data_IF_277995791911
#
_entry.id   IF_277995791911
#
_cell.length_a   1.000
_cell.length_b   1.000
_cell.length_c   1.000
_cell.angle_alpha   90.00
_cell.angle_beta   90.00
_cell.angle_gamma   90.00
#
_symmetry.space_group_name_H-M   'P 1'
#
loop_
_entity.id
_entity.type
_entity.pdbx_description
1 polymer ?
#
# COMPACT_ATOMS: atom_id res chain seq x y z
N UNK A 1 7.62 20.13 -4.23
CA UNK A 1 9.41 19.88 -3.65
C UNK A 1 10.08 18.01 -3.95
N UNK A 2 11.13 18.72 -4.99
CA UNK A 2 11.74 17.75 -5.69
C UNK A 2 11.96 16.61 -4.47
N UNK A 3 11.51 14.99 -5.11
CA UNK A 3 11.87 14.17 -4.04
C UNK A 3 13.36 13.76 -4.02
N UNK A 4 13.79 13.25 -2.67
CA UNK A 4 15.36 13.24 -2.26
C UNK A 4 15.38 11.64 -2.74
N UNK A 5 14.49 11.36 -2.85
CA UNK A 5 14.32 9.20 -3.22
C UNK A 5 14.00 9.31 -4.61
N UNK A 6 14.93 9.74 -5.57
CA UNK A 6 14.82 10.04 -7.05
C UNK A 6 15.79 9.19 -7.89
N UNK A 7 15.06 9.24 -9.43
CA UNK A 7 16.55 8.48 -10.33
C UNK A 7 16.21 9.73 -11.39
N UNK A 8 16.97 10.43 -12.02
CA UNK A 8 16.50 11.45 -12.96
C UNK A 8 15.63 12.24 -12.51
N UNK A 9 15.07 13.03 -11.36
CA UNK A 9 14.20 13.47 -11.03
C UNK A 9 12.43 12.22 -11.59
N UNK A 10 12.78 10.90 -11.56
CA UNK A 10 11.33 10.52 -11.23
C UNK A 10 11.35 9.79 -9.99
N UNK A 11 10.42 10.24 -8.77
CA UNK A 11 10.67 9.92 -7.44
C UNK A 11 10.41 8.03 -7.67
N UNK A 12 10.92 7.52 -6.57
CA UNK A 12 11.49 5.90 -6.56
C UNK A 12 9.95 5.48 -5.99
N UNK A 13 8.50 6.22 -4.88
CA UNK A 13 7.99 5.63 -4.02
C UNK A 13 6.56 5.55 -5.15
N UNK A 14 6.52 6.67 -5.94
CA UNK A 14 5.40 6.31 -6.49
C UNK A 14 4.99 5.21 -8.00
N UNK A 15 6.58 5.06 -8.10
CA UNK A 15 7.21 3.87 -8.87
C UNK A 15 6.56 2.44 -8.94
N UNK A 16 7.11 2.58 -7.62
CA UNK A 16 6.93 1.24 -6.57
C UNK A 16 5.36 0.57 -5.87
N UNK A 17 4.75 1.90 -5.69
CA UNK A 17 3.28 1.38 -5.15
C UNK A 17 2.23 0.96 -6.15
N UNK A 18 2.34 0.78 -7.04
CA UNK A 18 1.41 0.53 -7.92
C UNK A 18 1.61 -1.53 -8.00
N UNK A 19 3.00 -1.65 -7.82
CA UNK A 19 2.71 -3.41 -7.62
C UNK A 19 2.06 -3.85 -6.27
N UNK A 20 2.46 -3.46 -4.91
CA UNK A 20 1.53 -4.05 -3.61
C UNK A 20 0.28 -3.78 -3.65
N UNK A 21 -0.43 -2.46 -4.26
CA UNK A 21 -1.77 -2.16 -4.37
C UNK A 21 -2.24 -3.03 -5.35
N UNK A 22 -1.73 -3.49 -6.63
CA UNK A 22 -1.91 -4.55 -7.29
C UNK A 22 -2.18 -5.62 -6.86
N UNK A 23 -1.11 -6.34 -6.32
CA UNK A 23 -1.16 -7.42 -5.60
C UNK A 23 -2.33 -7.68 -4.40
N UNK A 24 -2.04 -6.55 -3.71
CA UNK A 24 -3.25 -6.79 -2.67
C UNK A 24 -4.56 -6.63 -2.71
N UNK A 25 -4.98 -5.92 -4.08
CA UNK A 25 -6.31 -6.28 -4.12
C UNK A 25 -6.33 -7.64 -5.28
N UNK A 26 -5.89 -8.08 -5.92
CA UNK A 26 -6.05 -9.38 -6.56
C UNK A 26 -6.36 -10.43 -5.68
N UNK A 27 -5.35 -10.58 -4.29
CA UNK A 27 -5.25 -11.63 -3.21
C UNK A 27 -7.00 -10.91 -2.45
N UNK A 28 -7.63 -9.93 -2.37
CA UNK A 28 -8.80 -10.02 -2.23
C UNK A 28 -10.15 -10.57 -3.02
N UNK A 29 -9.67 -10.40 -4.40
CA UNK A 29 -10.63 -11.23 -5.59
C UNK A 29 -10.62 -12.70 -5.47
N UNK A 30 -8.92 -13.27 -4.96
CA UNK A 30 -8.47 -14.57 -4.84
C UNK A 30 -9.82 -14.96 -3.69
N UNK A 31 -9.82 -14.55 -2.75
CA UNK A 31 -10.07 -14.83 -1.55
C UNK A 31 -11.98 -15.02 -1.57
N UNK A 32 -12.45 -13.80 -2.20
CA UNK A 32 -13.92 -13.91 -2.91
C UNK A 32 -14.04 -15.32 -3.35
N UNK A 33 -13.73 -15.34 -5.13
CA UNK A 33 -13.89 -16.30 -5.48
C UNK A 33 -13.33 -17.88 -4.82
N UNK A 34 -12.75 -18.12 -3.66
CA UNK A 34 -12.12 -19.16 -3.08
C UNK A 34 -13.26 -19.03 -1.85
N UNK A 35 -14.20 -18.16 -1.71
CA UNK A 35 -15.32 -18.44 -1.04
C UNK A 35 -16.51 -18.91 -1.51
N UNK A 36 -16.58 -18.88 -2.59
CA UNK A 36 -17.60 -19.28 -3.75
C UNK A 36 -17.32 -20.83 -4.23
N UNK A 37 -15.86 -20.84 -5.11
CA UNK A 37 -15.87 -21.78 -5.12
C UNK A 37 -15.42 -23.27 -4.31
N UNK A 38 -14.31 -22.81 -3.42
CA UNK A 38 -13.69 -24.00 -2.63
C UNK A 38 -12.58 -24.48 -3.52
N UNK A 39 -12.03 -24.00 -4.70
CA UNK A 39 -11.09 -24.61 -5.47
C UNK A 39 -9.56 -23.72 -4.86
N UNK A 40 -8.86 -24.86 -4.05
CA UNK A 40 -7.37 -24.47 -3.17
C UNK A 40 -6.38 -23.22 -4.22
N UNK A 41 -6.57 -23.64 -5.57
CA UNK A 41 -5.73 -22.50 -6.41
C UNK A 41 -6.22 -21.34 -6.00
N UNK A 42 -7.06 -20.51 -5.85
CA UNK A 42 -7.56 -19.49 -5.25
C UNK A 42 -7.12 -18.87 -3.78
N UNK A 43 -7.15 -20.02 -2.77
CA UNK A 43 -6.44 -19.67 -1.25
C UNK A 43 -4.93 -19.87 -2.08
N UNK A 44 -4.26 -20.38 -2.81
CA UNK A 44 -2.67 -20.24 -2.85
C UNK A 44 -2.28 -19.15 -3.32
N UNK A 45 -3.36 -18.33 -4.49
CA UNK A 45 -2.94 -17.40 -5.13
C UNK A 45 -3.60 -15.81 -4.14
N UNK A 46 -4.23 -15.73 -3.46
CA UNK A 46 -4.77 -14.70 -2.14
C UNK A 46 -3.11 -14.93 -1.05
N UNK A 47 -2.65 -16.32 -0.98
CA UNK A 47 -1.42 -16.07 -0.27
C UNK A 47 -0.46 -15.41 -0.49
N UNK A 48 -0.30 -16.08 -2.03
CA UNK A 48 1.48 -15.82 -2.28
C UNK A 48 1.34 -13.91 -3.10
N UNK A 49 0.02 -13.85 -3.47
CA UNK A 49 0.07 -12.33 -3.85
C UNK A 49 -0.08 -11.14 -2.82
N UNK A 50 -0.51 -11.49 -1.45
CA UNK A 50 -0.30 -11.29 -0.19
C UNK A 50 0.95 -11.13 0.34
N UNK A 51 1.37 -12.05 0.20
CA UNK A 51 3.05 -12.23 0.76
C UNK A 51 3.84 -11.12 -0.37
N UNK A 52 3.78 -11.36 -1.72
CA UNK A 52 4.41 -10.08 -2.73
C UNK A 52 3.68 -9.18 -2.13
N UNK A 53 2.56 -8.35 -1.74
CA UNK A 53 2.59 -7.41 -1.49
C UNK A 53 3.51 -6.80 -1.01
N UNK A 54 2.80 -7.62 0.76
CA UNK A 54 3.63 -7.10 1.71
C UNK A 54 5.49 -7.17 1.84
N UNK A 55 5.56 -7.64 1.02
CA UNK A 55 7.47 -7.36 0.21
C UNK A 55 6.90 -6.06 -0.49
N UNK A 56 6.67 -6.09 -1.52
CA UNK A 56 6.47 -5.04 -2.50
C UNK A 56 6.50 -3.41 -1.64
N UNK A 57 5.31 -3.61 -0.71
CA UNK A 57 4.90 -2.39 0.16
C UNK A 57 5.69 -2.22 1.00
N UNK A 58 6.92 -3.14 1.72
CA UNK A 58 7.77 -2.65 2.73
C UNK A 58 8.89 -2.14 1.92
N UNK A 59 9.07 -2.57 1.02
CA UNK A 59 10.34 -1.92 -0.09
C UNK A 59 9.97 -0.66 -0.75
N UNK A 60 8.49 -0.55 -0.92
CA UNK A 60 8.33 1.26 -1.30
C UNK A 60 8.29 1.88 0.02
N UNK A 61 7.64 1.45 0.67
CA UNK A 61 8.00 2.34 2.40
C UNK A 61 9.32 2.99 2.68
N UNK A 62 10.23 2.31 2.02
CA UNK A 62 11.85 2.94 2.04
C UNK A 62 11.98 4.39 1.72
N UNK A 63 11.26 4.62 0.24
CA UNK A 63 12.00 5.95 -0.38
C UNK A 63 11.23 6.80 -0.04
N UNK A 64 9.95 6.41 0.20
CA UNK A 64 8.07 6.84 0.98
C UNK A 64 8.58 7.83 2.45
N UNK A 65 9.40 6.88 3.04
CA UNK A 65 9.78 7.25 4.45
C UNK A 65 11.08 8.39 4.36
N UNK A 66 11.49 8.27 3.09
CA UNK A 66 12.83 9.23 2.89
C UNK A 66 12.32 10.58 2.68
N UNK A 67 10.91 10.18 1.88
CA UNK A 67 10.63 11.79 1.41
C UNK A 67 10.14 12.20 2.31
N UNK A 68 9.10 11.48 3.46
CA UNK A 68 8.54 12.27 4.46
C UNK A 68 9.86 13.23 5.22
N UNK A 69 10.51 12.42 5.41
CA UNK A 69 11.77 13.16 6.27
C UNK A 69 11.82 14.58 6.08
N UNK A 70 12.20 14.70 4.41
CA UNK A 70 12.27 15.90 3.82
C UNK A 70 11.24 16.62 3.82
N UNK A 71 9.88 16.26 4.27
CA UNK A 71 8.99 17.66 4.37
C UNK A 71 9.42 18.52 5.66
N UNK A 72 9.38 20.06 5.53
CA UNK A 72 9.31 21.27 6.30
C UNK A 72 7.96 21.44 6.86
N UNK A 73 7.13 21.35 5.46
CA UNK A 73 5.45 22.09 6.00
C UNK A 73 4.70 21.21 7.15
N UNK A 74 4.74 21.56 8.63
CA UNK A 74 3.57 20.57 9.18
C UNK A 74 2.39 20.27 8.84
N UNK A 75 1.67 21.07 8.23
CA UNK A 75 0.20 20.32 7.56
C UNK A 75 0.32 19.71 6.79
N UNK A 76 1.48 19.46 5.74
CA UNK A 76 1.98 18.42 4.78
C UNK A 76 2.18 17.43 5.37
N UNK A 77 2.85 17.09 6.51
CA UNK A 77 3.64 16.41 7.15
C UNK A 77 2.64 15.95 7.88
N UNK A 78 1.43 15.98 8.33
CA UNK A 78 0.49 15.65 9.32
C UNK A 78 0.07 14.43 8.32
N UNK A 79 -0.54 15.06 7.09
CA UNK A 79 -0.83 14.03 6.09
C UNK A 79 -0.25 13.06 5.73
N UNK A 80 1.05 13.23 5.29
CA UNK A 80 1.91 11.88 5.36
C UNK A 80 2.46 11.28 6.18
N UNK A 81 2.23 11.67 7.22
CA UNK A 81 2.01 10.62 8.55
C UNK A 81 0.96 9.84 8.75
N UNK A 82 -0.31 10.60 8.47
CA UNK A 82 -1.32 9.45 8.53
C UNK A 82 -1.53 8.94 7.03
N UNK A 83 -0.86 8.97 6.27
CA UNK A 83 -0.43 8.45 4.68
C UNK A 83 0.02 7.18 5.71
N UNK A 84 1.28 7.53 5.94
CA UNK A 84 2.15 6.72 6.35
C UNK A 84 2.13 5.52 7.52
N UNK A 85 1.16 5.65 8.84
CA UNK A 85 0.57 5.02 9.56
C UNK A 85 -0.42 3.87 9.00
N UNK A 86 -1.72 4.50 8.33
CA UNK A 86 -2.42 3.53 7.32
C UNK A 86 -1.82 2.70 6.82
N UNK A 87 -0.68 3.13 5.81
CA UNK A 87 -0.18 1.81 5.15
C UNK A 87 0.85 1.09 5.88
N UNK A 88 1.09 1.19 6.85
CA UNK A 88 2.14 0.18 8.13
C UNK A 88 1.02 -0.50 8.64
N UNK A 89 -0.37 -0.13 8.91
CA UNK A 89 -1.32 -0.76 9.74
C UNK A 89 -2.03 -1.99 8.26
N UNK A 90 -2.55 -1.61 7.32
CA UNK A 90 -2.27 -2.45 6.35
C UNK A 90 -1.28 -3.47 5.90
N UNK A 91 0.07 -3.45 5.86
CA UNK A 91 0.62 -4.36 5.94
C UNK A 91 0.99 -5.06 7.47
N UNK A 92 0.68 -4.47 8.11
CA UNK A 92 0.21 -5.48 9.26
C UNK A 92 -0.60 -6.16 9.32
N UNK A 93 -1.79 -5.95 8.88
CA UNK A 93 -3.24 -6.40 8.84
C UNK A 93 -3.24 -7.89 7.83
N UNK A 94 -2.03 -7.53 7.10
CA UNK A 94 -2.03 -8.70 5.55
C UNK A 94 -0.75 -9.67 6.61
N UNK A 95 0.18 -9.55 7.04
CA UNK A 95 0.82 -10.19 8.32
C UNK A 95 0.01 -10.67 8.82
N UNK A 96 -0.83 -10.40 9.66
CA UNK A 96 -1.80 -11.15 10.34
C UNK A 96 -2.38 -11.94 9.45
N UNK A 97 -3.40 -11.85 8.46
CA UNK A 97 -3.79 -12.95 7.88
C UNK A 97 -3.12 -13.81 7.30
N UNK A 98 -1.83 -13.65 7.06
CA UNK A 98 -0.80 -15.06 6.59
C UNK A 98 -0.51 -15.60 7.64
N UNK A 99 -0.49 -14.81 8.74
CA UNK A 99 0.11 -15.51 9.74
C UNK A 99 -1.65 -16.41 10.56
N UNK A 100 -2.52 -15.92 10.50
CA UNK A 100 -4.04 -16.67 10.90
C UNK A 100 -4.04 -18.14 9.43
N UNK A 101 -3.64 -17.60 7.98
CA UNK A 101 -3.74 -18.94 7.25
C UNK A 101 -3.28 -20.36 7.44
N UNK A 102 -1.64 -19.74 8.10
CA UNK A 102 -0.76 -20.95 8.45
C UNK A 102 -1.26 -21.74 9.85
N UNK A 103 -1.70 -21.04 10.64
CA UNK A 103 -1.38 -21.78 12.37
C UNK A 103 -3.15 -22.19 12.93
N UNK A 104 -3.65 -21.20 11.75
CA UNK A 104 -5.21 -21.48 12.53
C UNK A 104 -5.91 -23.10 11.43
N UNK A 105 -6.74 -23.87 11.59
CA UNK A 105 -7.99 -24.32 11.27
C UNK A 105 -9.06 -23.58 10.65
N UNK A 106 -8.86 -22.14 11.26
CA UNK A 106 -10.19 -21.25 10.93
C UNK A 106 -10.32 -21.01 9.31
N UNK A 107 -12.00 -21.13 9.04
CA UNK A 107 -12.53 -21.32 7.96
C UNK A 107 -12.14 -19.91 7.39
N UNK A 108 -12.43 -19.57 6.15
CA UNK A 108 -12.45 -18.73 5.06
C UNK A 108 -12.92 -17.62 5.91
N UNK A 109 -13.61 -17.40 6.21
CA UNK A 109 -13.79 -16.08 6.94
C UNK A 109 -13.41 -14.91 7.62
N UNK A 110 -12.67 -15.09 8.72
CA UNK A 110 -11.68 -14.29 9.42
C UNK A 110 -10.73 -13.37 8.46
N UNK A 111 -9.86 -14.56 7.62
CA UNK A 111 -9.21 -14.04 6.55
C UNK A 111 -9.61 -12.70 5.53
N UNK A 112 -10.59 -13.46 4.77
CA UNK A 112 -11.71 -12.22 3.91
C UNK A 112 -12.07 -11.54 4.96
N UNK A 113 -12.21 -11.38 6.06
CA UNK A 113 -13.02 -9.70 6.80
C UNK A 113 -11.71 -9.30 6.55
N UNK A 114 -10.52 -9.27 7.15
CA UNK A 114 -9.30 -9.09 7.12
C UNK A 114 -8.98 -8.32 6.02
N UNK A 115 -8.63 -8.91 4.66
CA UNK A 115 -8.40 -8.33 3.62
C UNK A 115 -9.55 -7.54 2.67
N UNK A 116 -10.58 -7.33 3.66
CA UNK A 116 -11.67 -6.30 2.96
C UNK A 116 -11.32 -5.14 3.68
N UNK A 117 -10.80 -5.52 5.30
CA UNK A 117 -10.98 -4.26 5.67
C UNK A 117 -9.55 -3.36 5.20
N UNK A 118 -8.67 -3.96 5.03
CA UNK A 118 -7.08 -3.94 4.53
C UNK A 118 -7.76 -3.30 3.84
N UNK A 119 -7.87 -3.58 2.34
CA UNK A 119 -8.27 -2.95 1.57
C UNK A 119 -9.24 -1.48 0.90
N UNK A 120 -10.26 -1.60 2.02
CA UNK A 120 -10.76 -0.50 2.35
C UNK A 120 -9.60 0.73 3.28
N UNK A 121 -9.02 0.39 3.85
CA UNK A 121 -7.82 1.30 4.73
C UNK A 121 -7.08 1.81 3.54
N UNK A 122 -6.77 0.87 2.48
CA UNK A 122 -5.74 1.00 1.31
C UNK A 122 -6.15 2.07 0.60
N UNK A 123 -7.57 2.04 0.07
CA UNK A 123 -8.49 2.88 -0.96
C UNK A 123 -8.18 4.34 0.10
N UNK A 124 -8.38 4.68 1.54
CA UNK A 124 -8.32 5.68 1.99
C UNK A 124 -6.92 6.20 2.40
N UNK A 125 -6.43 5.30 2.32
CA UNK A 125 -4.51 5.85 2.06
C UNK A 125 -4.17 6.00 0.69
N UNK A 126 -4.75 5.60 -0.29
CA UNK A 126 -4.37 6.22 -2.02
C UNK A 126 -5.05 7.59 -1.82
N UNK A 127 -5.89 7.73 -1.68
CA UNK A 127 -6.64 9.36 -1.72
C UNK A 127 -5.91 9.96 -1.02
N UNK A 128 -5.20 10.06 0.49
CA UNK A 128 -4.50 10.80 0.60
C UNK A 128 -3.11 10.95 -0.22
N UNK A 129 -2.76 9.30 -0.46
CA UNK A 129 -1.79 9.39 -1.18
C UNK A 129 -1.62 10.55 -2.63
N UNK A 130 -2.91 10.86 -3.57
CA UNK A 130 -3.08 11.02 -4.05
C UNK A 130 -3.11 13.24 -3.73
N UNK A 131 -3.70 13.09 -2.41
CA UNK A 131 -3.68 14.64 -2.18
C UNK A 131 -2.38 14.76 -1.63
N UNK A 132 -1.33 14.13 -1.25
CA UNK A 132 0.41 14.67 -1.38
C UNK A 132 1.07 15.03 -2.79
N UNK A 133 0.18 14.24 -3.59
CA UNK A 133 0.89 14.86 -4.84
C UNK A 133 0.19 15.93 -5.44
N UNK A 134 -1.01 15.69 -5.80
CA UNK A 134 -1.57 16.46 -6.43
C UNK A 134 -1.79 17.64 -5.82
N UNK A 135 -2.35 17.71 -4.67
CA UNK A 135 -2.78 19.42 -3.82
C UNK A 135 -1.47 19.85 -3.13
N UNK A 136 -0.40 19.21 -2.70
CA UNK A 136 0.49 19.73 -1.77
C UNK A 136 1.83 19.59 -3.14
N UNK A 137 1.98 18.85 -3.49
CA UNK A 137 3.24 18.99 -4.52
C UNK A 137 4.42 17.90 -4.36
N UNK A 138 4.15 17.10 -3.51
CA UNK A 138 4.90 16.22 -3.16
C UNK A 138 5.25 15.66 -3.99
N UNK A 139 7.05 15.53 -3.75
CA UNK A 139 7.25 14.40 -5.23
C UNK A 139 7.40 15.09 -6.75
N UNK A 140 6.60 16.26 -7.24
CA UNK A 140 6.70 16.90 -7.86
C UNK A 140 7.35 18.04 -8.08
N UNK A 141 8.56 18.03 -9.43
CA UNK A 141 9.26 19.44 -9.51
C UNK A 141 7.98 20.68 -10.26
N UNK A 142 7.78 21.04 -9.86
CA UNK A 142 7.36 22.67 -10.25
C UNK A 142 8.51 22.81 -11.20
N UNK A 143 7.84 23.27 -12.61
CA UNK A 143 8.52 23.82 -13.82
C UNK A 143 8.12 25.56 -13.62
N UNK A 144 9.43 26.07 -12.97
CA UNK A 144 9.07 27.25 -12.85
C UNK A 144 8.80 27.81 -14.74
N UNK A 145 7.72 28.27 -14.80
CA UNK A 145 7.56 28.90 -16.02
C UNK A 145 8.14 30.29 -16.28
N UNK A 146 9.21 30.53 -16.63
CA UNK A 146 9.77 31.35 -16.92
C UNK A 146 8.51 32.41 -18.21
N UNK A 147 8.25 33.40 -17.40
CA UNK A 147 7.52 34.36 -18.02
C UNK A 147 8.18 35.80 -18.14
#
# INVERSE_FOLDING_TARGET
MSSPASIRKHPIHPMLVPLPIGLWIFSLVSDVVYSQSGDIVWDRMAFYTMAGGVVGGLIAALPGFIDFLSLSDPRVKRVALTHMLLNLTVVALYVVNLWLRTTSASGAAAPLALSIVAVLMLAVSGWLGGELVFRHGVAVDRESTIG
#
